data_IF_332448958933
#
_entry.id   IF_332448958933
#
_cell.length_a   1.000
_cell.length_b   1.000
_cell.length_c   1.000
_cell.angle_alpha   90.00
_cell.angle_beta   90.00
_cell.angle_gamma   90.00
#
_symmetry.space_group_name_H-M   'P 1'
#
loop_
_entity.id
_entity.type
_entity.pdbx_description
1 polymer ?
#
# COMPACT_ATOMS: atom_id res chain seq x y z
N UNK A 1 -5.06 -15.14 -31.66
CA UNK A 1 -3.96 -15.08 -30.73
C UNK A 1 -4.56 -14.73 -29.16
N UNK A 2 -3.63 -14.69 -28.47
CA UNK A 2 -3.55 -14.09 -26.78
C UNK A 2 -3.46 -12.44 -27.44
N UNK A 3 -4.41 -11.44 -26.30
CA UNK A 3 -4.64 -10.25 -27.08
C UNK A 3 -3.02 -9.66 -26.20
N UNK A 4 -2.70 -8.53 -26.40
CA UNK A 4 -1.81 -7.51 -25.76
C UNK A 4 -1.92 -6.20 -26.17
N UNK A 5 -1.91 -5.43 -24.72
CA UNK A 5 -1.85 -4.01 -24.81
C UNK A 5 -1.16 -3.29 -23.62
N UNK A 6 -0.64 -2.57 -23.82
CA UNK A 6 0.67 -1.93 -22.90
C UNK A 6 -0.09 -1.03 -22.04
N UNK A 7 -1.38 -0.76 -22.04
CA UNK A 7 -2.24 0.11 -21.66
C UNK A 7 -2.80 -0.41 -19.88
N UNK A 8 -2.70 0.01 -18.51
CA UNK A 8 -2.81 0.03 -17.61
C UNK A 8 -4.16 -1.12 -16.95
N UNK A 9 -5.58 -0.54 -17.95
CA UNK A 9 -6.26 -1.96 -17.64
C UNK A 9 -6.17 -3.05 -17.95
N UNK A 10 -5.23 -3.30 -19.33
CA UNK A 10 -5.03 -4.38 -19.79
C UNK A 10 -4.05 -5.09 -18.84
N UNK A 11 -3.23 -5.09 -18.18
CA UNK A 11 -2.71 -5.21 -16.99
C UNK A 11 -2.83 -5.41 -15.95
N UNK A 12 -4.19 -4.45 -15.70
CA UNK A 12 -4.48 -4.88 -13.84
C UNK A 12 -6.15 -5.77 -14.22
N UNK A 13 -6.71 -5.69 -15.40
CA UNK A 13 -8.06 -6.38 -15.41
C UNK A 13 -7.67 -7.84 -15.43
N UNK A 14 -7.15 -8.48 -15.75
CA UNK A 14 -6.97 -10.12 -16.02
C UNK A 14 -8.13 -10.65 -16.64
N UNK A 15 -8.89 -9.68 -17.85
CA UNK A 15 -10.25 -10.21 -18.75
C UNK A 15 -9.30 -11.06 -19.97
N UNK A 16 -7.59 -10.39 -20.29
CA UNK A 16 -7.19 -10.70 -21.80
C UNK A 16 -7.58 -9.64 -23.06
N UNK A 17 -8.32 -8.59 -22.55
CA UNK A 17 -8.84 -7.72 -23.35
C UNK A 17 -8.73 -6.54 -22.21
N UNK A 18 -8.94 -5.29 -23.01
CA UNK A 18 -9.31 -3.92 -22.62
C UNK A 18 -10.11 -2.87 -23.35
N UNK A 19 -10.25 -1.90 -23.25
CA UNK A 19 -11.16 -0.88 -24.28
C UNK A 19 -10.63 -0.44 -25.36
N UNK A 20 -9.09 -0.44 -25.17
CA UNK A 20 -8.63 -0.24 -26.79
C UNK A 20 -8.73 -1.85 -27.30
N UNK A 21 -8.21 -2.82 -27.09
CA UNK A 21 -8.64 -3.91 -27.95
C UNK A 21 -9.86 -4.15 -27.94
N UNK A 22 -11.09 -4.26 -27.85
CA UNK A 22 -12.05 -4.39 -27.73
C UNK A 22 -12.61 -3.29 -29.13
N UNK A 23 -12.25 -1.57 -28.97
CA UNK A 23 -12.24 -0.85 -29.65
C UNK A 23 -11.52 -1.07 -31.32
N UNK A 24 -10.01 -1.89 -30.96
CA UNK A 24 -9.94 -1.59 -32.55
C UNK A 24 -10.39 -3.32 -33.26
N UNK A 25 -11.02 -4.17 -32.59
CA UNK A 25 -11.60 -5.48 -32.96
C UNK A 25 -12.48 -5.00 -33.38
N UNK A 26 -13.47 -4.34 -32.69
CA UNK A 26 -14.48 -3.89 -33.58
C UNK A 26 -14.69 -2.87 -34.67
N UNK A 27 -13.60 -2.38 -34.51
CA UNK A 27 -13.02 -1.34 -35.92
C UNK A 27 -12.46 -2.58 -37.20
N UNK A 28 -11.82 -3.54 -36.69
CA UNK A 28 -11.39 -4.81 -37.34
C UNK A 28 -12.88 -5.27 -38.27
N UNK A 29 -13.30 -6.04 -37.54
CA UNK A 29 -14.34 -6.60 -37.97
C UNK A 29 -15.47 -6.11 -38.97
N UNK A 30 -15.56 -4.43 -38.82
CA UNK A 30 -16.50 -3.94 -39.58
C UNK A 30 -15.93 -3.86 -41.29
N UNK A 31 -14.40 -4.30 -41.04
CA UNK A 31 -13.65 -4.11 -42.60
C UNK A 31 -14.30 -5.24 -42.97
N UNK A 32 -14.13 -4.80 -44.40
CA UNK A 32 -14.20 -6.13 -45.47
C UNK A 32 -13.44 -7.44 -45.70
N UNK A 33 -13.67 -8.69 -45.29
CA UNK A 33 -13.37 -9.76 -45.00
C UNK A 33 -12.08 -9.20 -43.46
N UNK A 34 -12.70 -8.79 -42.66
CA UNK A 34 -11.41 -8.74 -40.93
C UNK A 34 -12.35 -9.76 -40.46
N UNK A 35 -13.76 -10.15 -40.31
CA UNK A 35 -14.18 -11.09 -39.13
C UNK A 35 -13.26 -12.63 -39.85
N UNK A 36 -13.42 -12.62 -40.99
CA UNK A 36 -12.64 -14.14 -41.94
C UNK A 36 -11.19 -13.88 -41.44
N UNK A 37 -10.27 -13.19 -41.48
CA UNK A 37 -9.08 -12.91 -41.06
C UNK A 37 -8.79 -13.12 -39.63
N UNK A 38 -9.92 -12.74 -38.80
CA UNK A 38 -9.84 -12.76 -37.52
C UNK A 38 -9.75 -14.38 -36.69
N UNK A 39 -10.96 -14.85 -37.82
CA UNK A 39 -11.37 -15.73 -37.56
C UNK A 39 -9.92 -17.35 -38.07
N UNK A 40 -9.29 -17.09 -39.18
CA UNK A 40 -7.89 -17.52 -39.59
C UNK A 40 -6.91 -17.37 -38.53
N UNK A 41 -6.83 -16.70 -37.62
CA UNK A 41 -5.63 -16.37 -36.42
C UNK A 41 -4.64 -15.91 -36.97
N UNK A 42 -3.65 -15.70 -36.50
CA UNK A 42 -2.29 -14.83 -36.80
C UNK A 42 -1.36 -15.63 -35.68
N UNK A 43 -0.08 -15.98 -36.52
CA UNK A 43 0.89 -16.52 -35.71
C UNK A 43 1.88 -15.63 -36.54
N UNK A 44 2.70 -14.86 -35.41
CA UNK A 44 3.58 -14.26 -35.88
C UNK A 44 4.88 -15.26 -35.98
N UNK A 45 5.52 -14.85 -37.25
CA UNK A 45 6.96 -15.14 -38.00
C UNK A 45 7.82 -15.42 -36.74
N UNK A 46 8.31 -14.01 -35.73
CA UNK A 46 9.15 -14.42 -34.73
C UNK A 46 8.60 -14.58 -33.79
N UNK A 47 9.38 -15.39 -32.77
CA UNK A 47 9.23 -15.70 -31.44
C UNK A 47 8.69 -14.79 -30.71
N UNK A 48 8.33 -14.75 -29.45
CA UNK A 48 8.29 -13.84 -28.55
C UNK A 48 8.18 -14.12 -26.84
N UNK A 49 8.89 -13.35 -26.48
CA UNK A 49 8.43 -13.49 -24.60
C UNK A 49 7.45 -12.19 -24.10
N UNK A 50 6.74 -12.48 -23.37
CA UNK A 50 5.75 -11.77 -23.09
C UNK A 50 4.95 -12.07 -21.27
N UNK A 51 4.68 -11.05 -21.29
CA UNK A 51 3.91 -11.89 -19.65
C UNK A 51 2.50 -11.76 -19.52
N UNK A 52 2.06 -13.21 -19.58
CA UNK A 52 0.90 -12.91 -18.86
C UNK A 52 -0.06 -12.57 -17.82
N UNK A 53 -0.94 -12.03 -18.16
CA UNK A 53 -1.57 -10.97 -17.10
C UNK A 53 -2.76 -12.18 -16.79
N UNK A 54 -2.97 -13.15 -15.76
CA UNK A 54 -3.73 -13.71 -15.35
C UNK A 54 -3.89 -13.92 -13.56
N UNK A 55 -4.33 -14.65 -12.81
CA UNK A 55 -4.60 -14.76 -11.38
C UNK A 55 -3.20 -14.75 -11.01
N UNK A 56 -2.15 -15.18 -11.84
CA UNK A 56 -0.52 -15.09 -11.50
C UNK A 56 0.00 -14.47 -12.57
N UNK A 57 0.93 -13.57 -12.80
CA UNK A 57 1.97 -12.94 -13.62
C UNK A 57 2.69 -14.09 -13.95
N UNK A 58 3.07 -14.34 -14.92
CA UNK A 58 3.88 -15.66 -15.72
C UNK A 58 4.51 -15.10 -17.01
N UNK A 59 5.40 -15.50 -17.14
CA UNK A 59 6.82 -14.78 -17.79
C UNK A 59 6.67 -16.25 -18.78
N UNK A 60 5.80 -16.26 -20.18
CA UNK A 60 5.83 -16.71 -21.16
C UNK A 60 6.36 -17.00 -22.50
N UNK A 61 6.79 -18.14 -23.25
CA UNK A 61 7.54 -18.13 -24.25
C UNK A 61 6.43 -18.67 -25.48
N UNK A 62 6.06 -17.66 -26.52
CA UNK A 62 4.90 -18.03 -27.57
C UNK A 62 6.23 -18.43 -29.09
N UNK A 63 6.10 -19.79 -29.11
CA UNK A 63 6.97 -19.94 -30.64
C UNK A 63 6.27 -19.53 -31.79
N UNK A 64 6.99 -18.75 -32.52
CA UNK A 64 6.48 -18.31 -33.84
C UNK A 64 6.02 -19.55 -34.97
N UNK A 65 5.29 -19.59 -35.95
CA UNK A 65 5.32 -20.18 -36.70
C UNK A 65 6.96 -20.48 -37.52
N UNK A 66 7.76 -19.54 -37.24
CA UNK A 66 9.18 -19.90 -38.28
C UNK A 66 10.06 -20.48 -37.05
N UNK A 67 9.82 -20.75 -36.26
CA UNK A 67 10.25 -21.08 -34.96
C UNK A 67 11.32 -22.27 -34.87
N UNK A 68 12.49 -21.76 -35.42
CA UNK A 68 13.68 -22.87 -35.28
C UNK A 68 13.76 -24.05 -34.34
N UNK A 69 14.33 -25.69 -34.23
CA UNK A 69 13.99 -26.72 -33.59
C UNK A 69 14.86 -26.41 -32.47
N UNK A 70 16.55 -25.88 -32.73
CA UNK A 70 16.99 -25.27 -31.84
C UNK A 70 16.80 -24.38 -30.75
N UNK A 71 15.85 -23.06 -30.80
CA UNK A 71 15.19 -22.70 -29.91
C UNK A 71 14.45 -23.13 -29.60
N UNK A 72 13.53 -24.28 -30.06
CA UNK A 72 12.62 -24.78 -29.28
C UNK A 72 13.35 -26.06 -28.27
N UNK A 73 14.80 -26.34 -28.34
CA UNK A 73 15.35 -27.00 -27.34
C UNK A 73 15.86 -26.30 -26.48
N UNK A 74 15.96 -25.39 -27.04
CA UNK A 74 16.40 -23.87 -25.94
C UNK A 74 15.49 -23.83 -25.34
N UNK A 75 14.37 -22.80 -25.55
CA UNK A 75 13.53 -22.70 -24.00
C UNK A 75 13.07 -23.84 -23.81
N UNK A 76 12.76 -24.97 -24.04
CA UNK A 76 12.77 -26.12 -23.09
C UNK A 76 13.58 -26.36 -22.03
N UNK A 77 14.63 -25.76 -21.55
CA UNK A 77 15.37 -25.53 -20.95
C UNK A 77 14.66 -24.76 -19.36
N UNK A 78 14.33 -23.47 -20.15
CA UNK A 78 14.09 -22.59 -19.41
C UNK A 78 12.44 -22.33 -19.11
N UNK A 79 11.97 -22.92 -20.44
CA UNK A 79 10.57 -22.76 -19.95
C UNK A 79 9.67 -23.82 -20.09
N UNK A 80 8.61 -24.56 -19.17
CA UNK A 80 7.71 -25.88 -19.16
C UNK A 80 6.87 -25.76 -20.29
N UNK A 81 6.05 -27.11 -19.62
CA UNK A 81 5.83 -27.59 -21.48
C UNK A 81 4.53 -26.77 -21.62
N UNK A 82 3.99 -25.96 -20.99
CA UNK A 82 3.10 -24.82 -21.16
C UNK A 82 3.44 -23.63 -21.66
N UNK A 83 5.00 -23.80 -21.49
CA UNK A 83 5.71 -22.32 -22.16
C UNK A 83 5.87 -21.29 -20.80
N UNK A 84 5.77 -21.63 -19.63
CA UNK A 84 5.99 -20.65 -18.58
C UNK A 84 7.43 -21.04 -18.02
N UNK A 85 7.98 -19.55 -17.90
CA UNK A 85 9.61 -19.85 -17.51
C UNK A 85 9.73 -19.91 -16.16
N UNK A 86 10.50 -21.22 -15.57
CA UNK A 86 10.34 -21.72 -14.40
C UNK A 86 11.07 -21.15 -13.37
N UNK A 87 10.60 -21.57 -12.34
CA UNK A 87 11.24 -20.76 -11.02
C UNK A 87 12.40 -20.53 -10.72
N UNK A 88 13.04 -21.87 -11.28
CA UNK A 88 14.73 -21.50 -11.19
C UNK A 88 15.46 -20.82 -12.43
N UNK A 89 14.80 -20.83 -13.20
CA UNK A 89 15.25 -19.79 -14.87
C UNK A 89 15.14 -18.47 -14.81
N UNK A 90 14.47 -18.39 -13.44
CA UNK A 90 14.79 -16.69 -13.41
C UNK A 90 16.20 -16.25 -13.16
N UNK A 91 16.77 -16.60 -12.49
CA UNK A 91 17.79 -16.66 -12.05
C UNK A 91 19.22 -16.20 -13.27
N UNK A 92 18.71 -16.43 -14.19
CA UNK A 92 19.44 -16.98 -15.72
C UNK A 92 18.69 -16.40 -16.83
N UNK A 93 17.67 -15.92 -16.93
CA UNK A 93 17.23 -15.70 -18.00
C UNK A 93 18.03 -14.67 -19.15
N UNK A 94 18.55 -13.77 -18.51
CA UNK A 94 19.56 -13.35 -19.64
C UNK A 94 20.75 -13.56 -20.68
N UNK A 95 20.85 -15.15 -20.03
CA UNK A 95 21.40 -16.49 -20.68
C UNK A 95 20.70 -16.65 -22.19
N UNK A 96 19.24 -16.98 -21.47
CA UNK A 96 18.28 -17.30 -22.61
C UNK A 96 18.53 -16.21 -23.67
N UNK A 97 18.02 -15.22 -23.28
CA UNK A 97 17.72 -13.52 -24.22
C UNK A 97 19.28 -13.48 -25.45
N UNK A 98 20.50 -13.56 -24.62
CA UNK A 98 21.85 -13.94 -25.25
C UNK A 98 21.70 -15.00 -26.16
N UNK A 99 21.27 -16.38 -26.06
CA UNK A 99 21.21 -17.40 -26.98
C UNK A 99 20.55 -17.18 -28.06
N UNK A 100 19.11 -16.82 -27.77
CA UNK A 100 18.10 -16.98 -28.43
C UNK A 100 18.47 -16.01 -30.00
N UNK A 101 19.06 -15.38 -29.87
CA UNK A 101 19.52 -13.54 -30.33
C UNK A 101 20.64 -14.53 -31.48
N UNK A 102 21.02 -15.77 -31.21
CA UNK A 102 22.23 -15.91 -32.81
C UNK A 102 21.96 -16.39 -33.74
N UNK A 103 21.07 -16.67 -34.10
CA UNK A 103 20.67 -17.32 -35.57
C UNK A 103 19.72 -16.66 -36.05
N UNK A 104 19.62 -15.16 -35.88
CA UNK A 104 18.74 -14.64 -37.27
C UNK A 104 17.31 -14.89 -36.91
N UNK A 105 16.68 -15.63 -36.39
CA UNK A 105 15.20 -15.75 -35.71
C UNK A 105 15.17 -14.85 -34.97
N UNK A 106 14.22 -13.76 -35.23
CA UNK A 106 13.71 -12.55 -34.28
C UNK A 106 13.24 -13.30 -32.94
N UNK A 107 13.56 -12.89 -32.03
CA UNK A 107 13.04 -13.13 -30.82
C UNK A 107 12.36 -11.95 -29.76
N UNK A 108 11.55 -11.53 -30.03
CA UNK A 108 10.85 -10.04 -29.52
C UNK A 108 10.65 -10.48 -28.07
N UNK A 109 11.29 -9.99 -27.29
CA UNK A 109 11.02 -9.82 -25.45
C UNK A 109 10.53 -8.29 -24.84
N UNK A 110 9.33 -8.30 -24.64
CA UNK A 110 8.00 -7.53 -24.29
C UNK A 110 8.72 -6.50 -22.66
N UNK A 111 8.83 -5.04 -22.97
CA UNK A 111 9.18 -4.52 -21.64
C UNK A 111 9.06 -5.06 -20.40
N UNK A 112 7.50 -5.35 -20.74
CA UNK A 112 7.20 -6.36 -18.48
C UNK A 112 7.48 -7.29 -18.81
N UNK A 113 7.83 -7.91 -19.50
CA UNK A 113 8.46 -9.26 -19.20
C UNK A 113 9.75 -9.76 -18.26
N UNK A 114 10.52 -8.50 -19.54
CA UNK A 114 11.68 -8.02 -18.95
C UNK A 114 12.04 -7.74 -17.57
N UNK A 115 10.68 -6.83 -17.45
CA UNK A 115 10.60 -5.84 -16.19
C UNK A 115 10.57 -6.58 -15.16
N UNK A 116 9.15 -7.76 -15.24
CA UNK A 116 9.09 -8.83 -14.51
C UNK A 116 10.06 -9.87 -13.45
N UNK A 117 10.97 -10.11 -14.60
CA UNK A 117 11.77 -10.73 -14.55
C UNK A 117 12.74 -10.35 -13.43
N UNK A 118 13.42 -8.82 -13.79
CA UNK A 118 14.22 -8.17 -13.45
C UNK A 118 14.06 -7.63 -11.32
N UNK A 119 12.85 -7.59 -11.64
CA UNK A 119 11.54 -7.87 -10.22
C UNK A 119 11.88 -9.04 -9.60
N UNK A 120 11.70 -10.20 -10.14
CA UNK A 120 11.86 -11.63 -9.64
C UNK A 120 13.09 -11.74 -8.93
N UNK A 121 14.47 -10.91 -9.80
CA UNK A 121 15.40 -11.19 -9.51
C UNK A 121 16.20 -10.13 -8.27
N UNK A 122 15.91 -9.28 -8.32
CA UNK A 122 16.05 -7.94 -7.44
C UNK A 122 15.48 -8.71 -6.05
N UNK A 123 14.23 -8.80 -6.18
CA UNK A 123 13.73 -9.49 -4.59
C UNK A 123 14.36 -10.57 -3.94
N UNK A 124 15.25 -11.42 -4.87
CA UNK A 124 15.75 -12.65 -4.37
C UNK A 124 17.31 -12.06 -4.18
N UNK A 125 17.71 -11.34 -4.83
CA UNK A 125 18.95 -10.91 -4.46
C UNK A 125 19.04 -10.24 -2.82
N UNK A 126 18.51 -9.54 -2.96
CA UNK A 126 17.54 -8.30 -1.54
C UNK A 126 18.00 -9.48 -0.71
N UNK A 127 16.77 -10.17 -0.77
CA UNK A 127 16.73 -11.73 0.37
C UNK A 127 17.62 -12.60 0.60
N UNK A 128 18.73 -12.23 0.07
CA UNK A 128 20.21 -12.89 -0.23
C UNK A 128 21.36 -12.35 1.05
N UNK A 129 21.12 -11.03 -0.04
CA UNK A 129 21.75 -10.22 1.24
C UNK A 129 21.67 -9.75 2.51
N UNK A 130 20.51 -10.06 2.75
CA UNK A 130 19.83 -9.40 3.83
C UNK A 130 19.77 -10.30 4.60
N UNK A 131 19.42 -12.02 4.25
CA UNK A 131 19.79 -13.03 5.24
C UNK A 131 21.20 -13.26 5.66
N UNK A 132 22.54 -13.54 4.27
CA UNK A 132 24.24 -12.80 5.11
C UNK A 132 23.99 -11.47 6.02
N UNK A 133 23.27 -10.68 5.90
CA UNK A 133 23.81 -9.16 7.28
C UNK A 133 23.12 -9.66 8.28
N UNK A 134 21.74 -10.54 8.26
CA UNK A 134 21.09 -10.60 9.76
C UNK A 134 20.69 -12.72 9.40
N UNK A 135 22.00 -13.48 9.61
CA UNK A 135 22.36 -14.76 9.79
C UNK A 135 21.36 -15.51 10.38
N UNK A 136 20.70 -14.87 11.74
CA UNK A 136 19.97 -15.05 12.63
C UNK A 136 18.46 -14.76 12.60
N UNK A 137 18.21 -14.10 11.73
CA UNK A 137 16.98 -13.52 11.84
C UNK A 137 16.80 -11.84 12.56
N UNK A 138 15.70 -11.93 12.96
CA UNK A 138 15.33 -11.19 14.69
C UNK A 138 15.92 -11.32 15.85
N UNK A 139 17.09 -12.39 15.80
CA UNK A 139 17.66 -12.68 16.91
C UNK A 139 19.65 -12.02 16.86
N UNK A 140 19.64 -11.63 15.28
CA UNK A 140 21.29 -11.38 14.98
C UNK A 140 21.25 -10.35 15.54
N UNK A 141 22.63 -10.08 15.86
CA UNK A 141 23.37 -9.15 16.97
C UNK A 141 23.59 -7.52 16.13
N UNK A 142 23.44 -7.62 14.65
CA UNK A 142 23.53 -7.05 13.96
C UNK A 142 22.05 -5.59 14.20
N UNK A 143 21.11 -6.17 14.65
CA UNK A 143 20.30 -5.32 15.60
C UNK A 143 20.82 -4.48 16.49
N UNK A 144 22.09 -4.69 17.42
CA UNK A 144 22.05 -3.96 18.67
C UNK A 144 22.53 -2.50 18.04
N UNK A 145 23.60 -3.07 16.41
CA UNK A 145 24.03 -1.19 16.08
C UNK A 145 23.44 -0.67 15.03
N UNK A 146 22.26 -1.35 15.01
CA UNK A 146 21.32 -0.75 13.34
C UNK A 146 20.73 0.41 13.78
N UNK A 147 20.65 0.96 15.22
CA UNK A 147 19.83 2.14 15.54
C UNK A 147 20.35 2.27 16.86
N UNK A 148 20.21 4.05 17.36
CA UNK A 148 20.61 4.08 18.96
C UNK A 148 19.73 3.30 19.97
N UNK A 149 18.67 3.28 19.55
CA UNK A 149 17.50 2.42 20.85
C UNK A 149 17.46 1.03 20.45
N UNK A 150 17.17 0.59 21.46
CA UNK A 150 16.63 -0.97 21.19
C UNK A 150 15.57 -1.29 21.25
N UNK A 151 15.35 -2.42 19.86
CA UNK A 151 14.01 -2.64 19.48
C UNK A 151 13.63 -3.72 20.03
N UNK A 152 12.62 -4.19 20.86
CA UNK A 152 12.00 -5.40 20.73
C UNK A 152 11.77 -6.27 19.86
N UNK A 153 12.10 -7.67 20.35
CA UNK A 153 12.00 -8.74 19.75
C UNK A 153 10.82 -8.66 18.42
N UNK A 154 9.61 -8.52 18.78
CA UNK A 154 8.44 -8.27 17.76
C UNK A 154 8.99 -7.41 16.24
N UNK A 155 9.22 -6.16 17.10
CA UNK A 155 10.03 -5.11 16.55
C UNK A 155 11.02 -5.35 15.49
N UNK A 156 11.73 -5.84 15.84
CA UNK A 156 13.27 -6.72 14.86
C UNK A 156 12.21 -7.56 13.92
N UNK A 157 11.52 -8.39 13.99
CA UNK A 157 10.99 -9.43 13.29
C UNK A 157 9.97 -8.32 12.31
N UNK A 158 9.47 -7.64 12.53
CA UNK A 158 8.52 -6.10 11.70
C UNK A 158 9.96 -5.79 10.85
N UNK A 159 10.67 -5.11 11.20
CA UNK A 159 11.75 -4.42 10.53
C UNK A 159 12.09 -5.09 9.58
N UNK A 160 12.94 -6.34 9.86
CA UNK A 160 13.23 -7.58 8.67
C UNK A 160 12.13 -7.78 7.89
N UNK A 161 11.22 -8.26 8.46
CA UNK A 161 10.04 -8.40 7.25
C UNK A 161 9.54 -6.79 6.34
N UNK A 162 9.99 -5.85 6.80
CA UNK A 162 9.87 -4.82 5.86
C UNK A 162 10.73 -4.59 4.87
N UNK A 163 11.94 -5.19 5.11
CA UNK A 163 13.26 -4.84 4.73
C UNK A 163 13.61 -5.99 3.43
N UNK A 164 12.97 -7.40 3.87
CA UNK A 164 12.97 -8.86 2.74
C UNK A 164 11.71 -7.98 2.21
N UNK A 165 10.38 -7.83 2.29
CA UNK A 165 9.55 -7.75 1.51
C UNK A 165 9.74 -6.77 0.39
N UNK A 166 10.20 -5.28 0.65
CA UNK A 166 10.63 -4.33 -0.21
C UNK A 166 9.49 -3.04 -0.08
N UNK A 167 8.29 -3.74 -0.27
CA UNK A 167 7.33 -3.17 -0.73
C UNK A 167 6.03 -3.87 0.77
N UNK A 168 5.63 -3.15 1.80
CA UNK A 168 4.91 -4.02 2.32
C UNK A 168 3.66 -3.13 3.31
N UNK A 169 2.72 -3.86 4.22
CA UNK A 169 2.05 -3.13 5.01
C UNK A 169 2.40 -3.66 6.56
N UNK A 170 2.80 -2.46 7.22
CA UNK A 170 3.06 -2.59 8.94
C UNK A 170 1.45 -2.29 9.51
N UNK A 171 0.81 -3.31 9.62
CA UNK A 171 -0.54 -2.74 10.47
C UNK A 171 -0.52 -3.66 11.93
N UNK A 172 0.49 -3.41 12.64
CA UNK A 172 0.77 -3.41 13.79
C UNK A 172 -0.30 -2.35 14.98
N UNK A 173 -1.27 -2.85 16.07
CA UNK A 173 -1.89 -2.51 16.85
C UNK A 173 -1.39 -0.49 17.05
N UNK A 174 -1.75 -0.05 17.18
CA UNK A 174 -1.95 1.76 17.76
C UNK A 174 -0.51 1.46 19.10
N UNK A 175 0.43 1.67 19.52
CA UNK A 175 1.37 2.10 19.78
C UNK A 175 2.81 0.93 20.27
N UNK A 176 2.64 0.09 19.31
CA UNK A 176 3.25 -0.90 18.94
C UNK A 176 4.93 -0.44 18.42
N UNK A 177 4.91 0.90 18.55
CA UNK A 177 6.44 1.32 17.57
C UNK A 177 6.31 1.08 15.78
N UNK A 178 5.26 1.60 15.18
CA UNK A 178 5.22 1.35 13.96
C UNK A 178 6.21 2.14 13.20
N UNK A 179 6.37 3.48 13.71
CA UNK A 179 7.59 4.53 13.60
C UNK A 179 8.78 3.49 13.46
N UNK A 180 9.23 3.04 14.60
CA UNK A 180 10.93 2.79 14.79
C UNK A 180 10.92 1.28 14.05
N UNK A 181 10.17 0.71 13.78
CA UNK A 181 10.10 -0.76 13.07
C UNK A 181 10.14 -0.15 11.46
N UNK A 182 9.50 0.64 10.62
CA UNK A 182 9.77 1.63 9.79
C UNK A 182 11.23 2.60 9.54
N UNK A 183 11.98 3.08 10.49
CA UNK A 183 12.77 3.77 10.60
C UNK A 183 13.85 2.19 10.86
N UNK A 184 14.68 0.88 11.17
CA UNK A 184 14.87 0.16 11.15
C UNK A 184 14.91 -1.11 10.38
N UNK A 185 14.06 -0.86 9.62
CA UNK A 185 13.71 -1.10 7.94
C UNK A 185 14.91 -0.37 7.26
N UNK A 186 14.22 0.97 7.24
CA UNK A 186 14.82 1.73 6.39
C UNK A 186 16.39 2.10 6.30
N UNK A 187 17.10 1.64 7.64
CA UNK A 187 18.49 1.67 7.99
C UNK A 187 19.22 0.24 7.41
N UNK A 188 18.55 -1.61 7.24
CA UNK A 188 18.51 -2.18 6.87
C UNK A 188 18.48 -2.28 5.20
N UNK A 189 17.75 -1.38 4.93
CA UNK A 189 17.78 -0.95 3.18
C UNK A 189 18.79 -0.33 2.90
N UNK A 190 19.68 0.75 4.15
CA UNK A 190 20.30 1.52 3.83
C UNK A 190 21.94 0.21 3.48
N UNK A 191 21.69 -0.38 4.55
CA UNK A 191 23.40 -0.68 4.69
C UNK A 191 23.03 -1.79 3.55
N UNK A 192 22.24 -2.65 3.34
CA UNK A 192 22.58 -4.02 2.46
C UNK A 192 22.19 -3.64 0.75
N UNK A 193 21.19 -2.66 0.66
CA UNK A 193 20.93 -2.25 -0.98
C UNK A 193 20.86 -0.48 -1.52
N UNK A 194 21.42 -0.10 -0.65
CA UNK A 194 22.16 1.30 -0.97
C UNK A 194 20.96 2.45 -1.23
N UNK A 195 19.54 2.04 -0.09
CA UNK A 195 18.38 3.36 -0.37
C UNK A 195 19.31 4.34 0.33
N UNK A 196 19.12 5.57 0.04
CA UNK A 196 19.82 6.79 -0.01
C UNK A 196 18.54 8.32 -0.17
N UNK A 197 17.62 7.84 -0.74
CA UNK A 197 16.96 9.06 -0.91
C UNK A 197 15.17 8.23 -0.21
N UNK A 198 14.71 8.50 1.14
CA UNK A 198 13.53 8.13 1.75
C UNK A 198 12.31 9.68 1.84
N UNK A 199 11.40 9.18 1.13
CA UNK A 199 10.24 10.10 1.27
C UNK A 199 9.60 9.43 2.68
N UNK A 200 8.80 10.20 3.52
CA UNK A 200 8.09 9.98 4.31
C UNK A 200 6.83 10.80 4.10
N UNK A 201 5.50 10.33 3.77
CA UNK A 201 4.51 10.99 3.71
C UNK A 201 3.59 11.01 5.05
N UNK A 202 3.23 11.70 5.75
CA UNK A 202 2.41 11.33 6.86
C UNK A 202 1.44 12.89 7.54
N UNK A 203 0.47 12.84 8.13
CA UNK A 203 -0.36 13.54 8.31
C UNK A 203 0.07 14.74 9.16
N UNK A 204 0.28 16.60 9.08
CA UNK A 204 0.59 17.56 9.01
C UNK A 204 1.20 17.45 10.83
N UNK A 205 0.55 17.04 11.41
CA UNK A 205 0.94 16.95 12.95
C UNK A 205 1.67 15.97 13.12
N UNK A 206 2.36 14.76 12.59
CA UNK A 206 3.30 14.01 12.93
C UNK A 206 4.53 14.28 11.89
N UNK A 207 4.64 15.38 11.42
CA UNK A 207 6.12 15.38 10.51
C UNK A 207 7.00 15.84 11.00
N UNK A 208 7.22 16.98 12.62
CA UNK A 208 8.16 17.00 13.18
C UNK A 208 8.14 15.47 14.49
N UNK A 209 7.39 15.01 14.73
CA UNK A 209 7.20 14.41 15.42
C UNK A 209 8.30 12.88 14.87
N UNK A 210 8.18 13.02 13.38
CA UNK A 210 9.17 11.97 12.73
C UNK A 210 10.38 12.01 12.31
N UNK A 211 10.33 13.83 12.28
CA UNK A 211 11.98 14.04 12.27
C UNK A 211 12.93 14.04 13.33
N UNK A 212 12.00 14.19 15.00
CA UNK A 212 12.47 13.78 16.49
C UNK A 212 13.01 12.96 16.42
N UNK A 213 11.88 12.12 16.15
CA UNK A 213 12.12 10.53 15.92
C UNK A 213 13.61 9.94 15.78
N UNK A 214 13.16 10.23 13.91
CA UNK A 214 14.83 9.99 13.05
C UNK A 214 15.82 10.46 13.52
N UNK A 215 16.09 11.61 13.99
CA UNK A 215 17.40 12.61 14.90
C UNK A 215 17.59 11.42 16.02
N UNK A 216 16.68 11.10 16.35
CA UNK A 216 16.96 10.30 18.24
C UNK A 216 17.54 9.21 17.83
N UNK A 217 16.41 8.05 16.78
CA UNK A 217 16.86 6.69 16.80
C UNK A 217 18.16 6.88 16.39
N UNK A 218 18.74 7.50 14.68
CA UNK A 218 19.59 7.14 13.70
C UNK A 218 20.70 8.49 14.12
N UNK A 219 21.22 8.43 13.25
CA UNK A 219 22.79 9.71 13.19
C UNK A 219 22.05 10.27 12.16
N UNK A 220 21.36 10.34 11.45
CA UNK A 220 20.44 10.60 10.29
C UNK A 220 19.72 12.09 10.37
N UNK A 221 19.89 13.43 9.59
CA UNK A 221 19.03 14.28 9.82
C UNK A 221 17.92 14.14 8.61
N UNK A 222 16.58 14.89 8.85
CA UNK A 222 15.87 14.24 8.21
C UNK A 222 14.98 16.26 7.73
N UNK A 223 14.74 16.42 7.05
CA UNK A 223 14.18 17.79 6.45
C UNK A 223 12.37 17.69 6.18
N UNK A 224 12.13 18.96 6.84
CA UNK A 224 10.34 18.29 7.02
C UNK A 224 10.19 19.64 5.88
N UNK A 225 9.27 19.28 4.28
CA UNK A 225 8.79 19.86 3.44
C UNK A 225 7.40 20.78 4.14
N UNK A 226 7.75 22.27 3.49
CA UNK A 226 6.91 22.48 4.33
C UNK A 226 6.86 24.10 3.85
N UNK A 227 5.86 25.44 4.33
CA UNK A 227 6.10 26.48 3.75
C UNK A 227 5.28 26.82 2.61
N UNK A 228 5.28 27.83 2.17
CA UNK A 228 4.75 28.34 0.15
C UNK A 228 5.78 27.60 -0.59
N UNK A 229 5.35 27.63 -1.83
CA UNK A 229 6.19 26.81 -3.05
C UNK A 229 7.96 27.00 -2.93
N UNK A 230 8.19 28.48 -2.90
CA UNK A 230 9.27 28.81 -3.18
C UNK A 230 10.31 27.74 -1.97
N UNK A 231 9.92 28.15 -0.75
CA UNK A 231 10.52 27.17 0.42
C UNK A 231 10.50 25.70 0.31
N UNK A 232 9.33 25.25 -0.16
CA UNK A 232 9.44 23.65 -0.42
C UNK A 232 10.49 23.34 -1.84
N UNK A 233 10.67 24.28 -2.85
CA UNK A 233 11.54 24.05 -3.77
C UNK A 233 13.02 23.72 -3.61
N UNK A 234 13.36 24.46 -2.55
CA UNK A 234 14.50 24.47 -2.00
C UNK A 234 14.83 23.51 -1.10
N UNK A 235 13.58 22.77 -0.47
CA UNK A 235 14.01 21.79 1.02
C UNK A 235 13.70 20.49 -0.54
N UNK A 236 13.36 20.23 -1.77
CA UNK A 236 13.27 19.27 -2.10
C UNK A 236 14.83 19.46 -2.80
N UNK A 237 15.02 20.67 -3.13
CA UNK A 237 16.56 20.12 -3.70
C UNK A 237 17.78 20.30 -2.82
N UNK A 238 17.39 20.36 -1.49
CA UNK A 238 18.53 19.81 -0.64
C UNK A 238 18.80 18.82 -0.52
N UNK A 239 20.26 18.20 -0.50
CA UNK A 239 19.95 17.08 -0.41
C UNK A 239 19.84 16.53 1.32
N UNK A 240 19.12 15.48 1.62
CA UNK A 240 19.16 14.96 2.35
C UNK A 240 18.89 13.42 2.42
N UNK A 241 18.96 12.23 3.40
CA UNK A 241 18.52 11.10 3.01
C UNK A 241 16.98 11.03 3.61
N UNK A 242 16.48 11.63 4.51
CA UNK A 242 14.81 12.06 4.56
C UNK A 242 14.36 12.95 4.10
N UNK A 243 13.12 13.24 3.64
CA UNK A 243 12.18 14.01 3.37
C UNK A 243 11.25 13.60 4.18
N UNK A 244 10.15 14.79 4.85
CA UNK A 244 8.90 14.38 5.15
C UNK A 244 8.24 16.25 4.63
N UNK A 245 7.13 15.02 4.01
CA UNK A 245 5.91 15.61 3.46
C UNK A 245 4.83 15.00 4.04
N UNK A 246 3.49 16.21 3.40
CA UNK A 246 1.94 15.90 4.42
C UNK A 246 1.57 15.34 2.64
N UNK A 247 0.52 14.75 3.23
CA UNK A 247 -0.47 13.86 1.89
C UNK A 247 -1.20 15.61 0.92
N UNK A 248 -1.66 16.50 1.59
CA UNK A 248 -2.23 17.54 1.09
C UNK A 248 -1.41 17.88 -0.11
N UNK A 249 0.14 18.21 0.50
CA UNK A 249 1.02 19.08 -0.53
C UNK A 249 1.49 17.96 -1.98
N UNK A 250 1.20 16.74 -1.63
CA UNK A 250 1.89 15.69 -2.03
C UNK A 250 1.48 15.62 -3.92
N UNK A 251 -0.03 16.08 -4.43
CA UNK A 251 -0.58 16.37 -5.38
C UNK A 251 0.50 17.21 -5.93
N UNK A 252 0.24 18.38 -5.30
CA UNK A 252 1.12 19.86 -6.15
C UNK A 252 2.68 19.88 -6.57
N UNK A 253 3.41 18.94 -5.35
CA UNK A 253 4.92 18.86 -5.09
C UNK A 253 4.90 17.33 -6.34
N UNK A 254 4.21 16.76 -7.02
CA UNK A 254 4.00 15.70 -7.22
C UNK A 254 5.78 15.49 -8.96
N UNK A 255 5.76 16.64 -9.20
CA UNK A 255 7.14 16.49 -10.14
C UNK A 255 8.09 16.63 -9.44
N UNK A 256 8.00 17.42 -8.37
CA UNK A 256 9.53 17.30 -8.05
C UNK A 256 9.45 16.18 -6.81
N UNK A 257 9.17 15.81 -6.43
CA UNK A 257 9.10 14.58 -5.75
C UNK A 257 9.32 13.45 -6.98
N UNK A 258 8.91 13.46 -8.07
CA UNK A 258 9.56 12.41 -9.06
C UNK A 258 11.11 13.03 -9.62
N UNK A 259 11.10 14.75 -9.56
CA UNK A 259 12.43 14.83 -9.94
C UNK A 259 13.72 14.40 -9.01
N UNK A 260 13.11 14.63 -7.76
CA UNK A 260 14.17 13.78 -6.44
C UNK A 260 13.99 12.54 -6.64
N UNK A 261 13.11 11.50 -7.21
CA UNK A 261 12.86 9.69 -7.34
C UNK A 261 13.61 9.41 -6.28
N UNK A 262 12.70 9.27 -5.17
CA UNK A 262 12.93 8.30 -3.82
C UNK A 262 12.71 7.06 -4.00
N UNK A 263 14.21 6.50 -3.54
CA UNK A 263 14.29 5.09 -3.48
C UNK A 263 13.26 4.61 -2.67
N UNK A 264 13.15 4.97 -1.15
CA UNK A 264 11.77 4.16 -0.35
C UNK A 264 10.62 5.45 -0.08
N UNK A 265 9.81 4.98 -0.06
CA UNK A 265 8.56 5.85 0.10
C UNK A 265 7.87 4.81 1.86
N UNK A 266 7.49 6.23 2.47
CA UNK A 266 6.98 4.99 3.36
C UNK A 266 5.61 6.14 3.88
N UNK A 267 4.36 5.94 3.90
CA UNK A 267 3.06 6.57 4.23
C UNK A 267 2.90 6.15 5.60
N UNK A 268 2.68 6.99 6.03
CA UNK A 268 2.42 6.94 7.84
C UNK A 268 0.49 6.99 7.81
N UNK A 269 -0.41 6.91 8.78
CA UNK A 269 -1.20 6.53 9.10
C UNK A 269 -2.48 6.59 7.19
N UNK A 270 -1.53 5.38 6.90
CA UNK A 270 -2.29 5.58 5.25
C UNK A 270 -3.84 5.09 4.80
N UNK A 271 -4.60 5.40 5.88
CA UNK A 271 -5.90 5.25 5.68
C UNK A 271 -5.97 6.79 5.32
N UNK A 272 -5.69 7.73 5.02
CA UNK A 272 -6.13 8.56 4.17
C UNK A 272 -5.48 8.73 2.67
N UNK A 273 -5.71 7.25 2.06
CA UNK A 273 -5.87 7.05 0.78
C UNK A 273 -6.92 5.88 0.75
N UNK A 274 -7.70 5.81 1.49
CA UNK A 274 -8.79 4.95 1.39
C UNK A 274 -9.26 4.77 0.76
N UNK A 275 -9.57 6.18 -0.01
CA UNK A 275 -10.54 6.16 -1.14
C UNK A 275 -9.78 6.66 -2.61
N UNK A 276 -9.78 5.56 -3.90
CA UNK A 276 -8.94 5.83 -4.34
C UNK A 276 -9.64 6.96 -5.42
N UNK A 277 -10.65 7.42 -5.44
CA UNK A 277 -11.24 8.56 -6.33
C UNK A 277 -10.52 9.69 -6.02
N UNK A 278 -10.20 9.90 -4.75
CA UNK A 278 -9.14 10.84 -4.43
C UNK A 278 -8.23 11.11 -5.03
N UNK A 279 -8.05 12.74 -5.30
CA UNK A 279 -6.91 13.14 -6.03
C UNK A 279 -5.38 12.80 -5.24
N UNK A 280 -5.50 13.39 -3.81
CA UNK A 280 -4.47 12.73 -2.57
C UNK A 280 -4.01 11.28 -2.91
N UNK A 281 -4.93 9.99 -3.10
CA UNK A 281 -4.88 8.88 -3.45
C UNK A 281 -3.73 8.38 -4.69
N UNK A 282 -4.45 9.53 -5.47
CA UNK A 282 -4.09 8.93 -7.12
C UNK A 282 -2.75 9.35 -7.22
N UNK A 283 -2.71 10.93 -6.76
CA UNK A 283 -1.03 11.72 -6.86
C UNK A 283 0.33 10.17 -6.05
N UNK A 284 -0.62 10.11 -4.79
CA UNK A 284 0.43 9.16 -4.23
C UNK A 284 0.87 7.82 -4.78
N UNK A 285 -0.14 7.25 -5.49
CA UNK A 285 0.05 5.85 -6.42
C UNK A 285 0.79 5.86 -7.30
N UNK A 286 1.30 7.24 -7.86
CA UNK A 286 1.98 8.09 -9.48
C UNK A 286 3.43 7.94 -8.44
N UNK A 287 3.74 8.24 -7.74
CA UNK A 287 5.27 8.03 -7.19
C UNK A 287 6.06 7.00 -7.65
N UNK A 288 6.66 7.45 -7.83
CA UNK A 288 8.18 6.40 -8.73
C UNK A 288 8.97 6.11 -7.09
N UNK A 289 8.94 4.41 -6.70
CA UNK A 289 9.50 4.60 -6.01
C UNK A 289 9.93 2.62 -5.79
N UNK A 290 11.03 2.58 -5.88
CA UNK A 290 11.16 0.76 -6.05
C UNK A 290 10.70 0.37 -4.23
N UNK A 291 10.79 0.58 -3.34
CA UNK A 291 10.46 0.01 -2.30
C UNK A 291 9.54 1.22 -1.32
N UNK A 292 8.68 0.36 -0.43
CA UNK A 292 7.26 1.45 -0.35
C UNK A 292 6.79 0.74 1.20
N UNK A 293 7.02 1.28 2.50
CA UNK A 293 6.93 0.92 3.72
C UNK A 293 5.62 1.49 4.31
N UNK A 294 4.48 0.48 4.05
CA UNK A 294 2.86 1.54 4.54
C UNK A 294 2.53 1.08 5.86
N UNK A 295 2.72 2.39 6.66
CA UNK A 295 1.92 2.17 8.46
C UNK A 295 0.30 2.81 8.54
N UNK A 296 -0.43 1.50 9.07
CA UNK A 296 -1.51 1.84 9.38
C UNK A 296 -1.79 0.99 10.37
N UNK A 297 -2.83 1.47 11.73
CA UNK A 297 -3.13 0.83 12.89
C UNK A 297 -4.66 0.01 12.79
N UNK A 298 -5.57 0.52 11.18
CA UNK A 298 -6.65 0.22 11.11
C UNK A 298 -6.82 -0.40 9.54
N UNK A 299 -6.01 -1.40 9.26
CA UNK A 299 -5.62 -1.46 7.68
C UNK A 299 -6.89 -1.65 7.09
N UNK A 300 -8.13 -2.06 7.69
CA UNK A 300 -9.72 -2.14 7.28
C UNK A 300 -10.66 -1.28 8.41
N UNK A 301 -11.14 -0.67 8.07
CA UNK A 301 -11.17 0.28 8.85
C UNK A 301 -13.16 0.26 9.00
N UNK A 302 -13.38 -0.14 8.20
CA UNK A 302 -14.91 -0.14 7.21
C UNK A 302 -15.54 -0.88 6.24
N UNK A 303 -14.40 -0.91 5.16
CA UNK A 303 -14.83 -1.22 3.84
C UNK A 303 -13.76 -2.08 3.19
N UNK A 304 -13.97 -3.29 2.82
CA UNK A 304 -12.95 -4.13 1.23
C UNK A 304 -12.45 -3.18 0.57
N UNK A 305 -13.23 -2.27 0.21
CA UNK A 305 -12.73 -1.04 -0.98
C UNK A 305 -11.16 -0.63 -0.35
N UNK A 306 -11.38 0.13 0.73
CA UNK A 306 -10.49 0.50 1.31
C UNK A 306 -8.83 -0.26 1.46
N UNK A 307 -8.55 -1.09 1.46
CA UNK A 307 -8.12 -2.39 2.06
C UNK A 307 -7.22 -2.59 0.48
N UNK A 308 -7.93 -2.75 -0.56
CA UNK A 308 -8.29 -2.83 -1.90
C UNK A 308 -7.01 -1.60 -1.96
N UNK A 309 -7.53 -0.29 -2.06
CA UNK A 309 -6.82 0.77 -2.22
C UNK A 309 -5.55 0.94 -1.76
N UNK A 310 -5.05 0.61 -0.61
CA UNK A 310 -4.01 0.67 0.53
C UNK A 310 -3.15 -0.49 -0.32
N UNK A 311 -3.54 -1.82 -0.61
CA UNK A 311 -2.67 -2.70 -1.16
C UNK A 311 -2.43 -2.60 -2.89
N UNK A 312 -3.12 -1.77 -3.55
CA UNK A 312 -3.18 -1.38 -4.77
C UNK A 312 -1.20 -0.67 -4.59
N UNK A 313 -1.44 0.51 -3.84
CA UNK A 313 0.17 1.34 -3.72
C UNK A 313 1.09 0.00 -3.16
N UNK A 314 0.75 -0.84 -2.64
CA UNK A 314 1.85 -1.87 -2.18
C UNK A 314 2.16 -2.85 -3.40
N UNK A 315 1.12 -3.39 -3.94
CA UNK A 315 0.87 -4.48 -4.84
C UNK A 315 -0.24 -4.67 -5.84
N UNK A 316 0.01 -3.91 -7.00
CA UNK A 316 -1.15 -3.29 -7.72
C UNK A 316 -1.92 -4.52 -8.64
N UNK A 317 -0.97 -5.85 -8.48
CA UNK A 317 -1.41 -6.98 -9.03
C UNK A 317 -1.95 -8.05 -7.88
N UNK A 318 -1.96 -7.86 -6.75
CA UNK A 318 -1.71 -8.85 -5.59
C UNK A 318 -3.23 -9.08 -5.34
N UNK A 319 -4.24 -8.34 -5.29
CA UNK A 319 -5.61 -8.70 -5.06
C UNK A 319 -6.09 -8.78 -6.46
N UNK A 320 -6.15 -8.28 -7.66
CA UNK A 320 -6.60 -8.50 -8.83
C UNK A 320 -7.29 -7.03 -9.08
N UNK A 321 -8.45 -7.02 -9.59
CA UNK A 321 -9.16 -6.05 -10.63
C UNK A 321 -10.20 -6.09 -8.91
N UNK A 322 -10.71 -4.55 -8.76
CA UNK A 322 -11.58 -4.35 -7.65
C UNK A 322 -12.67 -5.01 -7.82
N UNK A 323 -13.78 -5.15 -9.01
CA UNK A 323 -14.44 -6.08 -9.36
C UNK A 323 -14.78 -7.15 -8.92
N UNK A 324 -13.35 -7.59 -9.66
CA UNK A 324 -13.44 -9.11 -8.96
C UNK A 324 -13.41 -9.34 -7.79
N UNK A 325 -12.38 -8.81 -7.12
CA UNK A 325 -12.48 -8.79 -5.45
C UNK A 325 -13.52 -9.12 -4.79
N UNK A 326 -14.41 -7.62 -4.87
CA UNK A 326 -15.69 -6.96 -4.49
C UNK A 326 -16.86 -8.30 -4.50
N UNK A 327 -16.30 -9.05 -6.12
CA UNK A 327 -17.66 -10.15 -6.05
C UNK A 327 -17.17 -11.08 -5.67
N UNK A 328 -16.27 -11.75 -5.14
CA UNK A 328 -15.84 -12.84 -4.67
C UNK A 328 -15.79 -12.73 -2.89
N UNK A 329 -15.65 -11.77 -2.18
CA UNK A 329 -15.64 -11.43 -1.02
C UNK A 329 -16.68 -10.28 0.01
N UNK A 330 -18.01 -9.93 -0.85
CA UNK A 330 -18.65 -9.18 -0.42
C UNK A 330 -19.93 -9.50 -0.60
N UNK A 331 -21.35 -9.86 0.20
CA UNK A 331 -22.52 -10.32 -0.21
C UNK A 331 -22.81 -8.68 -0.03
N UNK A 332 -24.04 -9.10 -1.31
CA UNK A 332 -24.81 -7.74 -1.46
C UNK A 332 -26.46 -8.37 -1.15
N UNK A 333 -27.30 -7.38 -0.86
CA UNK A 333 -28.38 -7.27 -0.45
C UNK A 333 -29.12 -6.91 -2.13
N UNK A 334 -30.54 -7.79 -2.28
CA UNK A 334 -31.37 -7.53 -3.20
C UNK A 334 -31.02 -6.01 -3.95
N UNK A 335 -30.41 -4.71 -2.84
CA UNK A 335 -31.00 -3.19 -3.51
C UNK A 335 -28.96 -2.74 -3.42
N UNK A 336 -28.38 -4.03 -3.29
CA UNK A 336 -27.18 -3.55 -4.06
C UNK A 336 -26.08 -3.25 -2.40
N UNK A 337 -26.71 -3.14 -1.75
CA UNK A 337 -26.45 -2.66 -0.32
C UNK A 337 -25.14 -3.92 0.22
N UNK A 338 -23.83 -3.82 1.32
CA UNK A 338 -23.20 -4.68 1.53
C UNK A 338 -23.72 -5.18 2.82
N UNK A 339 -24.25 -6.41 3.09
CA UNK A 339 -24.70 -7.13 4.14
C UNK A 339 -23.96 -7.83 4.66
N UNK A 340 -22.72 -8.48 4.54
CA UNK A 340 -21.47 -9.44 4.78
C UNK A 340 -20.20 -9.48 3.93
N UNK A 341 -19.57 -10.69 4.37
CA UNK A 341 -18.19 -10.45 3.59
C UNK A 341 -18.06 -11.99 3.88
N UNK A 342 -17.27 -12.57 2.70
CA UNK A 342 -17.03 -14.43 2.77
C UNK A 342 -15.82 -14.24 2.28
N UNK A 343 -14.93 -15.36 2.23
CA UNK A 343 -13.97 -15.86 2.05
C UNK A 343 -12.82 -15.06 2.73
N UNK A 344 -12.65 -14.85 3.86
CA UNK A 344 -11.77 -13.69 4.27
C UNK A 344 -10.34 -14.34 4.45
N UNK A 345 -10.47 -15.36 4.66
CA UNK A 345 -9.07 -16.63 4.83
C UNK A 345 -8.12 -16.55 3.37
N UNK A 346 -8.75 -16.45 2.44
CA UNK A 346 -8.03 -16.01 1.22
C UNK A 346 -7.25 -15.03 1.21
N UNK A 347 -8.29 -13.51 1.74
CA UNK A 347 -7.48 -12.60 1.88
C UNK A 347 -6.72 -12.89 2.60
N UNK A 348 -6.64 -12.92 3.63
CA UNK A 348 -5.28 -13.43 4.79
C UNK A 348 -3.69 -14.25 4.51
N UNK A 349 -4.27 -14.86 3.56
CA UNK A 349 -3.06 -15.62 2.95
C UNK A 349 -2.69 -15.06 1.34
N UNK A 350 -3.38 -14.56 0.60
CA UNK A 350 -2.74 -13.39 -0.29
C UNK A 350 -2.50 -12.24 0.32
N UNK A 351 -2.61 -11.88 1.89
CA UNK A 351 -1.56 -10.72 2.37
C UNK A 351 -0.72 -10.91 3.13
N UNK A 352 -0.58 -12.44 3.34
CA UNK A 352 0.55 -12.95 4.44
C UNK A 352 2.34 -12.37 3.93
N UNK A 353 2.69 -12.47 2.76
CA UNK A 353 3.77 -12.33 2.47
C UNK A 353 3.74 -10.77 2.13
N UNK A 354 3.48 -9.78 2.48
CA UNK A 354 3.05 -8.27 1.88
C UNK A 354 2.83 -7.66 3.45
N UNK A 355 1.87 -8.23 4.14
CA UNK A 355 1.68 -7.84 5.61
C UNK A 355 2.27 -8.45 6.71
N UNK A 356 2.49 -7.51 7.45
CA UNK A 356 2.30 -7.96 8.86
C UNK A 356 1.71 -7.24 9.92
N UNK A 357 0.99 -7.75 10.68
CA UNK A 357 -0.29 -7.26 11.67
C UNK A 357 0.16 -8.08 12.89
N UNK A 358 0.40 -7.70 14.41
CA UNK A 358 0.18 -8.01 15.34
C UNK A 358 -0.87 -6.89 15.93
N UNK A 359 -1.95 -7.87 17.29
CA UNK A 359 -2.16 -7.06 18.59
C UNK A 359 -1.77 -7.05 19.83
N UNK A 360 -1.91 -6.02 20.43
CA UNK A 360 -1.18 -5.89 21.90
C UNK A 360 -1.16 -6.88 22.48
N UNK A 361 -2.27 -8.21 22.45
CA UNK A 361 -2.23 -8.99 23.00
C UNK A 361 -1.68 -10.00 22.95
N UNK A 362 -0.89 -10.40 21.49
CA UNK A 362 -0.16 -11.25 21.35
C UNK A 362 1.21 -10.69 21.66
N UNK A 363 1.63 -9.18 21.71
CA UNK A 363 3.09 -9.06 22.10
C UNK A 363 2.85 -8.69 23.48
N UNK A 364 2.26 -8.77 24.38
CA UNK A 364 1.63 -8.52 25.74
C UNK A 364 2.86 -8.89 26.70
N UNK A 365 3.42 -10.01 26.39
CA UNK A 365 4.62 -10.29 27.16
C UNK A 365 5.84 -9.41 27.13
N UNK A 366 6.01 -8.81 25.82
CA UNK A 366 7.22 -8.26 25.57
C UNK A 366 6.67 -6.46 25.83
N UNK A 367 5.59 -6.20 26.18
CA UNK A 367 5.62 -4.46 26.69
C UNK A 367 5.41 -4.82 28.55
N UNK A 368 5.40 -3.33 28.65
CA UNK A 368 5.68 -3.38 30.10
C UNK A 368 4.39 -3.05 30.32
N UNK A 369 4.08 -3.35 31.75
CA UNK A 369 2.09 -3.52 32.19
C UNK A 369 1.87 -2.19 32.47
N UNK A 370 0.53 -1.65 31.67
CA UNK A 370 -0.29 -0.88 31.60
C UNK A 370 -0.95 -0.52 33.05
N UNK A 371 -0.66 0.11 33.86
CA UNK A 371 -1.00 0.79 34.95
C UNK A 371 -2.16 1.63 34.43
N UNK A 372 -3.94 1.24 35.10
CA UNK A 372 -4.79 2.03 34.34
C UNK A 372 -5.23 2.82 36.00
N UNK A 373 -5.19 3.84 36.19
CA UNK A 373 -5.40 4.85 37.07
C UNK A 373 -6.97 5.87 36.83
N UNK A 374 -8.00 5.44 37.48
CA UNK A 374 -8.93 5.94 37.01
C UNK A 374 -9.27 6.98 38.53
N UNK A 375 -9.56 8.32 38.06
CA UNK A 375 -9.77 9.33 38.87
C UNK A 375 -10.74 9.76 38.97
N UNK A 376 -12.11 9.28 39.61
CA UNK A 376 -13.21 10.68 39.55
C UNK A 376 -12.92 11.46 40.54
N UNK A 377 -13.49 12.62 39.72
CA UNK A 377 -13.09 13.96 40.45
C UNK A 377 -14.45 14.29 40.20
N UNK A 378 -14.79 15.44 40.90
CA UNK A 378 -16.47 16.22 41.31
C UNK A 378 -16.44 17.18 40.39
N UNK A 379 -17.73 17.52 39.39
CA UNK A 379 -17.90 18.80 38.67
C UNK A 379 -17.62 19.92 39.95
N UNK A 380 -17.02 20.86 39.81
CA UNK A 380 -16.93 22.03 40.29
C UNK A 380 -18.91 22.53 39.86
N UNK A 381 -18.83 24.06 41.44
CA UNK A 381 -20.62 23.92 41.23
C UNK A 381 -21.02 24.33 40.23
N UNK A 382 -19.88 25.21 39.73
CA UNK A 382 -20.24 25.81 38.50
C UNK A 382 -19.88 25.12 36.57
N UNK A 383 -19.52 24.41 36.94
CA UNK A 383 -19.14 23.08 35.75
C UNK A 383 -21.01 22.18 35.87
N UNK A 384 -21.09 22.17 37.12
CA UNK A 384 -22.79 21.51 37.27
C UNK A 384 -23.79 21.91 36.91
N UNK A 385 -23.78 23.33 37.44
CA UNK A 385 -24.73 24.02 36.88
C UNK A 385 -24.63 24.46 35.30
N UNK A 386 -24.05 24.55 34.63
CA UNK A 386 -24.26 24.04 32.95
C UNK A 386 -24.76 22.96 32.44
N UNK A 387 -24.04 21.88 33.31
CA UNK A 387 -24.21 20.74 33.03
C UNK A 387 -25.73 20.08 33.57
N UNK A 388 -26.21 20.59 34.58
CA UNK A 388 -27.89 20.38 34.77
C UNK A 388 -29.06 21.16 33.63
N UNK A 389 -28.51 22.57 33.61
CA UNK A 389 -29.33 23.17 32.34
C UNK A 389 -29.60 22.24 31.37
N UNK A 390 -28.21 21.73 30.82
CA UNK A 390 -28.10 21.29 29.59
C UNK A 390 -28.88 19.52 29.69
N UNK A 391 -28.48 19.54 30.78
CA UNK A 391 -29.75 18.00 31.44
C UNK A 391 -30.86 18.21 31.34
N UNK A 392 -31.40 19.25 31.93
CA UNK A 392 -32.88 19.36 31.18
C UNK A 392 -33.43 19.26 30.43
N UNK A 393 -32.53 20.17 29.21
CA UNK A 393 -32.79 19.87 27.85
C UNK A 393 -33.50 18.61 27.26
N UNK A 394 -31.63 18.21 27.40
CA UNK A 394 -31.76 16.64 27.24
C UNK A 394 -33.01 15.87 27.45
N UNK A 395 -33.74 15.84 28.68
CA UNK A 395 -34.21 15.04 29.40
C UNK A 395 -35.87 15.26 28.45
N UNK A 396 -36.38 16.83 28.43
CA UNK A 396 -37.05 17.18 27.60
C UNK A 396 -37.05 16.70 26.05
N UNK A 397 -35.95 16.66 25.74
CA UNK A 397 -36.38 15.51 24.43
C UNK A 397 -35.79 14.36 24.08
N UNK A 398 -35.76 14.18 25.17
CA UNK A 398 -35.39 12.32 25.01
C UNK A 398 -37.04 12.15 25.71
N UNK A 399 -37.80 12.82 26.22
CA UNK A 399 -39.20 12.59 26.70
C UNK A 399 -40.15 13.01 25.46
N UNK A 400 -39.67 13.79 24.32
CA UNK A 400 -40.74 14.05 23.45
C UNK A 400 -39.96 12.67 22.23
N UNK A 401 -39.13 12.19 22.20
CA UNK A 401 -38.44 11.21 21.53
C UNK A 401 -39.33 9.81 21.98
N UNK A 402 -39.54 9.43 23.68
CA UNK A 402 -40.16 8.39 23.70
C UNK A 402 -41.64 8.29 23.27
N UNK A 403 -42.59 9.98 23.29
CA UNK A 403 -43.56 9.54 23.25
C UNK A 403 -44.39 9.61 22.38
N UNK A 404 -43.07 10.50 21.42
CA UNK A 404 -43.71 9.74 19.55
C UNK A 404 -42.94 9.00 18.40
N UNK A 405 -42.44 8.71 19.48
CA UNK A 405 -41.38 7.81 18.48
C UNK A 405 -40.73 8.21 17.44
N UNK A 406 -40.74 9.71 17.33
CA UNK A 406 -39.94 10.49 16.25
C UNK A 406 -39.11 11.45 17.03
N UNK A 407 -38.26 11.95 15.90
CA UNK A 407 -37.32 13.67 16.41
C UNK A 407 -37.29 14.09 15.50
N UNK A 408 -37.84 15.65 15.12
CA UNK A 408 -37.34 16.24 14.56
C UNK A 408 -35.74 16.66 13.81
N UNK A 409 -35.14 16.66 12.93
CA UNK A 409 -34.13 17.18 12.58
C UNK A 409 -33.66 18.04 13.36
N UNK A 410 -34.33 19.02 13.33
CA UNK A 410 -34.10 20.33 14.73
C UNK A 410 -34.28 20.16 15.88
N UNK A 411 -34.82 18.99 16.57
CA UNK A 411 -34.57 18.15 17.66
C UNK A 411 -33.62 17.93 18.26
N UNK A 412 -32.63 16.70 16.99
CA UNK A 412 -31.97 16.01 17.05
C UNK A 412 -30.72 16.85 17.17
N UNK A 413 -30.74 18.43 16.15
CA UNK A 413 -29.57 18.79 16.42
C UNK A 413 -29.21 19.55 17.93
N UNK A 414 -30.57 19.79 18.45
CA UNK A 414 -30.27 20.83 19.78
C UNK A 414 -30.09 19.29 20.87
N UNK A 415 -30.20 17.97 20.49
CA UNK A 415 -29.81 17.27 21.33
C UNK A 415 -28.22 17.22 21.40
N UNK A 416 -28.11 16.90 20.37
CA UNK A 416 -26.23 16.62 19.93
C UNK A 416 -25.66 17.92 20.30
N UNK A 417 -26.16 18.75 20.26
CA UNK A 417 -25.87 20.61 20.87
C UNK A 417 -25.59 20.40 22.32
N UNK A 418 -26.78 19.72 23.07
CA UNK A 418 -26.88 19.88 24.54
C UNK A 418 -25.99 18.60 25.56
N UNK A 419 -25.96 17.77 24.81
CA UNK A 419 -24.85 16.62 24.98
C UNK A 419 -23.18 16.70 24.86
N UNK A 420 -23.10 17.79 23.84
CA UNK A 420 -22.07 18.36 23.54
C UNK A 420 -21.66 19.22 24.93
N UNK A 421 -22.56 20.22 24.96
CA UNK A 421 -22.34 20.89 26.08
C UNK A 421 -22.28 20.78 27.34
N UNK A 422 -22.99 19.74 27.90
CA UNK A 422 -22.39 18.83 29.01
C UNK A 422 -21.30 17.82 28.74
N UNK A 423 -20.27 17.68 27.87
CA UNK A 423 -19.29 17.03 28.12
C UNK A 423 -18.31 17.96 28.01
N UNK A 424 -18.49 19.79 27.55
CA UNK A 424 -17.67 20.39 27.73
C UNK A 424 -17.35 20.80 28.91
N UNK A 425 -18.92 21.09 29.84
CA UNK A 425 -18.71 21.93 31.02
C UNK A 425 -17.91 20.50 31.66
N UNK A 426 -18.02 18.96 31.52
CA UNK A 426 -17.31 18.30 32.25
C UNK A 426 -16.16 18.51 32.35
N UNK A 427 -15.31 19.19 31.03
CA UNK A 427 -14.12 19.27 30.79
C UNK A 427 -13.58 20.41 31.68
N UNK A 428 -14.18 22.12 31.61
CA UNK A 428 -14.07 23.61 31.41
C UNK A 428 -15.03 24.21 31.43
N UNK A 429 -15.49 24.85 31.93
CA UNK A 429 -16.62 25.89 31.92
C UNK A 429 -15.67 27.23 31.22
N UNK A 430 -14.74 27.34 30.44
CA UNK A 430 -14.13 28.25 29.71
C UNK A 430 -14.66 27.77 28.25
N UNK A 431 -15.05 26.73 28.54
CA UNK A 431 -15.43 25.74 26.58
C UNK A 431 -16.75 26.19 25.76
N UNK A 432 -17.36 26.51 27.41
CA UNK A 432 -18.90 27.33 27.33
C UNK A 432 -19.32 28.76 27.26
N UNK A 433 -18.29 29.65 28.21
CA UNK A 433 -18.13 31.16 28.54
C UNK A 433 -16.91 31.27 28.46
N UNK A 434 -16.02 31.87 27.81
CA UNK A 434 -14.40 32.48 27.91
C UNK A 434 -14.29 33.64 29.51
N UNK A 435 -14.90 34.11 29.57
CA UNK A 435 -14.76 34.29 30.57
C UNK A 435 -15.37 34.11 32.06
N UNK A 436 -14.88 32.83 32.04
CA UNK A 436 -15.27 31.89 33.42
C UNK A 436 -14.30 30.45 32.85
#
# INVERSE_FOLDING_TARGET
GDNYCSCPDFAVNTLGTCKHVEFTLAKLQRQRGGRAALAQGFRPRFSEVYLRYGPKREVMFGPGAECPEWLLRLAGRYFDDRGILKPDAYAHFDAFVKEAGKDGHEVRCYEDAIRFVAQVRDNARRGEVIARAFPQGAASPAFDKLIKTSLYPYQREGALFAAKAGRCLLADDMGLGKTVQAIAATEILAQTVGVERVLIIAPTSLKHQWKDEIERFTGRTAVVVEGLQPARVERYEAESFYKIANYDIVHRDLDRIRAWAPDLIILDEAQRIKNWKTLTAKSVKKLPSEYAIVLTGTPLENRLEELHSIVEFVDRFRLGPSFRFLAEHQQLDSYGKVVGYRNLSRISTTLKPILVRRTKRQVLHELPERLEKRFFVDMTKEQMNHHEENKATVARIVAKWRRYGFLSETDQRLLMIALQYMRMSCNSTYLLDPKT
#
